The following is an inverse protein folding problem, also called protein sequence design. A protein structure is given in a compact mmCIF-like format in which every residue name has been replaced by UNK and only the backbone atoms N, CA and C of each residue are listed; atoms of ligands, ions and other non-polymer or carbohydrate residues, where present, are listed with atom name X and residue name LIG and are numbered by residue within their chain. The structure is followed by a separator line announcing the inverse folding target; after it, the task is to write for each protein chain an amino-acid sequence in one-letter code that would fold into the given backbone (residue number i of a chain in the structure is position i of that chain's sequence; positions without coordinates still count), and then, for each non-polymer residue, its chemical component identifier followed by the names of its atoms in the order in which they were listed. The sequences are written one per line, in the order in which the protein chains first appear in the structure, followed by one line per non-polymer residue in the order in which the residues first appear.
data_IF_687950043099
#
_entry.id   IF_687950043099
#
_cell.length_a   1.000
_cell.length_b   1.000
_cell.length_c   1.000
_cell.angle_alpha   90.00
_cell.angle_beta   90.00
_cell.angle_gamma   90.00
#
_symmetry.space_group_name_H-M   'P 1'
#
loop_
_entity.id
_entity.type
_entity.pdbx_description
1 polymer ?
#
# COMPACT_ATOMS: atom_id res chain seq x y z
N UNK A 1 -1.63 -13.68 -3.08
CA UNK A 1 -1.84 -12.07 -2.08
C UNK A 1 -0.81 -11.89 -1.35
N UNK A 2 -0.38 -10.74 -0.82
CA UNK A 2 0.87 -10.35 0.44
C UNK A 2 -0.11 -10.48 1.84
N UNK A 3 0.66 -10.88 3.06
CA UNK A 3 -0.36 -11.25 4.14
C UNK A 3 0.97 -10.47 5.11
N UNK A 4 0.48 -9.30 5.19
CA UNK A 4 0.71 -8.15 6.54
C UNK A 4 0.32 -8.16 7.79
N UNK A 5 1.66 -7.76 8.64
CA UNK A 5 1.02 -8.03 10.25
C UNK A 5 0.89 -6.19 10.67
N UNK A 6 -0.05 -5.48 10.65
CA UNK A 6 -0.30 -4.09 10.50
C UNK A 6 -0.83 -3.72 11.87
N UNK A 7 -0.72 -2.70 12.57
CA UNK A 7 -0.76 -1.72 14.02
C UNK A 7 -2.11 -1.16 13.06
N UNK A 8 -3.37 -0.60 13.50
CA UNK A 8 -4.33 0.04 13.25
C UNK A 8 -3.74 1.71 12.37
N UNK A 9 -2.68 1.93 12.99
CA UNK A 9 -1.81 3.35 12.70
C UNK A 9 -1.68 3.59 11.67
N UNK A 10 -0.93 2.47 10.84
CA UNK A 10 -0.08 1.80 9.98
C UNK A 10 -1.39 1.28 8.96
N UNK A 11 -2.39 0.41 9.02
CA UNK A 11 -3.10 0.26 8.17
C UNK A 11 -4.29 1.80 7.63
N UNK A 12 -4.35 3.02 8.78
CA UNK A 12 -4.55 4.13 8.58
C UNK A 12 -3.97 5.20 7.96
N UNK A 13 -2.44 4.79 8.30
CA UNK A 13 -1.46 5.47 7.31
C UNK A 13 -1.80 5.28 5.67
N UNK A 14 -1.43 4.26 5.47
CA UNK A 14 -1.56 3.81 4.58
C UNK A 14 -3.06 3.65 3.51
N UNK A 15 -3.86 4.19 4.19
CA UNK A 15 -4.92 4.58 3.10
C UNK A 15 -5.07 5.81 3.31
N UNK A 16 -4.84 6.89 3.95
CA UNK A 16 -4.47 7.99 3.91
C UNK A 16 -3.82 8.44 2.49
N UNK A 17 -2.71 7.77 2.61
CA UNK A 17 -1.73 7.67 1.46
C UNK A 17 -2.36 7.41 -0.01
N UNK A 18 -3.03 5.96 0.27
CA UNK A 18 -4.15 6.07 -1.25
C UNK A 18 -4.88 7.02 -1.97
N UNK A 19 -5.13 7.31 -0.54
CA UNK A 19 -6.44 8.80 -1.06
C UNK A 19 -5.87 9.67 -1.48
N UNK A 20 -4.42 10.73 -0.95
CA UNK A 20 -3.81 11.25 -1.00
C UNK A 20 -3.52 11.51 -2.72
N UNK A 21 -2.55 10.35 -3.06
CA UNK A 21 -2.25 9.69 -4.26
C UNK A 21 -3.29 9.13 -4.90
N UNK A 22 -4.59 9.23 -5.37
CA UNK A 22 -5.67 8.70 -6.02
C UNK A 22 -6.69 10.20 -6.26
N UNK A 23 -6.72 10.55 -5.47
CA UNK A 23 -7.55 12.18 -5.24
C UNK A 23 -6.90 12.98 -6.60
N UNK A 24 -7.57 13.17 -7.19
CA UNK A 24 -7.91 14.05 -8.66
C UNK A 24 -7.70 13.66 -9.78
N UNK A 25 -7.06 11.83 -9.57
CA UNK A 25 -6.86 11.01 -11.23
C UNK A 25 -8.60 10.69 -11.24
N UNK A 26 -9.23 10.89 -10.46
CA UNK A 26 -11.20 10.29 -10.52
C UNK A 26 -11.42 11.44 -12.00
N UNK A 27 -10.86 12.72 -12.13
CA UNK A 27 -11.31 13.68 -13.29
C UNK A 27 -10.37 13.06 -14.65
N UNK A 28 -9.65 12.45 -14.51
CA UNK A 28 -8.39 11.78 -15.80
C UNK A 28 -8.84 11.13 -16.58
N UNK A 29 -9.26 11.44 -17.91
CA UNK A 29 -9.45 10.10 -18.96
C UNK A 29 -8.57 8.85 -18.44
N UNK A 30 -9.01 7.93 -18.78
CA UNK A 30 -8.30 6.15 -18.08
C UNK A 30 -7.07 6.14 -19.16
N UNK A 31 -7.14 6.56 -19.89
CA UNK A 31 -5.99 6.48 -21.23
C UNK A 31 -4.74 7.47 -20.47
N UNK A 32 -4.81 8.52 -19.64
CA UNK A 32 -3.92 9.06 -19.35
C UNK A 32 -3.82 8.96 -17.98
N UNK A 33 -4.64 8.07 -17.06
CA UNK A 33 -4.16 7.57 -15.81
C UNK A 33 -3.24 6.10 -15.68
N UNK A 34 -2.31 6.44 -14.68
CA UNK A 34 -0.99 5.77 -14.80
C UNK A 34 -1.56 4.07 -13.78
N UNK A 35 -1.26 2.65 -14.56
CA UNK A 35 -1.93 1.30 -14.30
C UNK A 35 -1.85 1.69 -12.41
N UNK A 36 -0.54 2.18 -11.56
CA UNK A 36 -0.29 2.06 -10.40
C UNK A 36 -1.40 2.67 -9.67
N UNK A 37 -1.59 4.34 -10.47
CA UNK A 37 -2.63 4.38 -9.54
C UNK A 37 -4.24 3.86 -10.30
N UNK A 38 -4.35 3.37 -11.08
CA UNK A 38 -6.03 2.65 -11.04
C UNK A 38 -5.66 1.50 -10.48
N UNK A 39 -4.84 0.55 -10.46
CA UNK A 39 -4.95 -0.37 -9.27
C UNK A 39 -5.02 0.06 -7.80
N UNK A 40 -4.32 1.41 -7.27
CA UNK A 40 -4.66 1.43 -5.98
C UNK A 40 -5.98 2.28 -5.62
N UNK A 41 -6.58 2.95 -6.61
CA UNK A 41 -8.19 3.37 -6.81
C UNK A 41 -9.03 2.69 -6.68
N UNK A 42 -8.99 0.99 -7.40
CA UNK A 42 -9.61 0.06 -7.15
C UNK A 42 -9.57 -0.79 -5.47
N UNK A 43 -8.38 -0.64 -5.59
CA UNK A 43 -8.18 -1.05 -4.08
C UNK A 43 -9.15 -0.46 -2.87
N UNK A 44 -8.26 1.16 -2.79
CA UNK A 44 -9.23 1.95 -2.52
C UNK A 44 -11.06 2.02 -2.25
N UNK A 45 -11.71 1.70 -2.85
CA UNK A 45 -13.35 1.12 -3.32
C UNK A 45 -13.57 -0.04 -2.46
N UNK A 46 -12.39 -0.80 -2.25
CA UNK A 46 -12.95 -1.67 -1.67
C UNK A 46 -13.10 -1.70 -0.05
N UNK A 47 -12.44 -0.07 0.95
CA UNK A 47 -12.58 0.06 1.87
C UNK A 47 -14.07 1.05 2.26
N UNK A 48 -14.89 0.03 2.63
CA UNK A 48 -16.34 0.31 3.22
C UNK A 48 -15.68 1.18 4.39
N UNK A 49 -16.69 2.58 4.64
CA UNK A 49 -17.03 3.24 5.94
C UNK A 49 -17.19 1.96 7.26
N UNK A 50 -17.76 1.16 7.33
CA UNK A 50 -18.13 -0.08 8.32
C UNK A 50 -16.45 -0.72 8.29
N UNK A 51 -15.80 -0.99 7.34
CA UNK A 51 -14.63 -1.84 7.41
C UNK A 51 -13.34 -0.74 8.40
N UNK A 52 -13.46 0.17 7.46
CA UNK A 52 -12.58 1.22 8.33
C UNK A 52 -13.24 1.65 9.91
N UNK A 53 -14.56 1.46 10.50
CA UNK A 53 -14.60 1.79 11.83
C UNK A 53 -14.32 0.61 12.40
N UNK A 54 -14.48 -0.69 11.72
CA UNK A 54 -13.91 -2.08 12.64
C UNK A 54 -12.23 -2.01 12.78
N UNK A 55 -11.66 -1.55 12.05
CA UNK A 55 -9.77 -1.29 12.25
C UNK A 55 -9.86 0.00 13.07
N UNK A 56 -10.56 0.94 13.48
CA UNK A 56 -10.48 2.65 14.43
C UNK A 56 -10.69 1.20 15.73
N UNK A 57 -11.55 0.44 15.96
CA UNK A 57 -12.10 -0.02 17.31
C UNK A 57 -11.14 -0.97 17.99
N UNK A 58 -9.99 -1.28 16.72
CA UNK A 58 -8.92 -2.56 17.49
C UNK A 58 -8.34 -1.79 18.09
N UNK A 59 -7.30 -2.50 19.07
CA UNK A 59 -6.45 -2.28 19.93
C UNK A 59 -5.40 -1.68 19.68
N UNK A 60 -4.46 -0.47 19.86
CA UNK A 60 -3.36 0.21 19.40
C UNK A 60 -1.96 -0.55 19.49
N UNK A 61 -2.03 -1.29 20.72
CA UNK A 61 -0.87 -2.06 21.05
C UNK A 61 -1.00 -3.63 20.45
N UNK A 62 -1.66 -3.85 19.14
CA UNK A 62 -1.63 -4.88 18.72
C UNK A 62 -1.90 -5.05 17.25
N UNK A 63 -0.67 -5.89 16.64
CA UNK A 63 -0.95 -6.24 15.07
C UNK A 63 -2.27 -7.35 14.59
N UNK A 64 -2.46 -6.71 13.78
CA UNK A 64 -3.39 -7.21 13.24
C UNK A 64 -2.82 -7.76 11.52
N UNK A 65 -3.57 -9.06 11.06
CA UNK A 65 -3.12 -9.55 9.58
C UNK A 65 -4.04 -9.17 8.27
N UNK A 66 -3.78 -8.02 7.48
CA UNK A 66 -4.39 -7.40 6.71
C UNK A 66 -3.54 -8.49 4.88
N UNK A 67 -4.89 -8.68 4.35
CA UNK A 67 -3.89 -9.50 3.00
C UNK A 67 -3.78 -8.56 1.76
N UNK A 68 -3.09 -7.73 1.40
CA UNK A 68 -2.94 -7.02 0.38
C UNK A 68 -2.84 -8.00 -1.10
N UNK A 69 -3.41 -7.68 -1.94
CA UNK A 69 -3.28 -8.11 -3.48
C UNK A 69 -1.52 -7.68 -3.66
N UNK A 70 -0.93 -8.89 -4.49
CA UNK A 70 0.35 -7.93 -4.80
C UNK A 70 0.81 -6.78 -6.04
N UNK A 71 -0.54 -6.95 -6.91
CA UNK A 71 0.02 -5.43 -7.83
C UNK A 71 -0.29 -4.18 -7.04
N UNK A 72 -1.46 -4.33 -5.68
CA UNK A 72 -1.56 -3.16 -5.04
C UNK A 72 0.23 -2.77 -3.53
N UNK A 73 0.57 -4.13 -3.84
CA UNK A 73 1.53 -3.98 -2.58
C UNK A 73 2.72 -3.53 -3.61
N UNK A 74 2.85 -3.61 -4.84
CA UNK A 74 3.95 -3.32 -5.61
C UNK A 74 3.88 -1.96 -6.06
N UNK A 75 2.47 -1.18 -6.32
CA UNK A 75 2.26 -0.43 -6.69
C UNK A 75 2.86 0.78 -5.26
N UNK A 76 1.91 0.32 -4.21
CA UNK A 76 2.38 1.25 -2.59
C UNK A 76 3.57 1.26 -2.50
N UNK A 77 4.52 0.33 -2.81
CA UNK A 77 5.99 -0.07 -2.27
C UNK A 77 6.43 0.98 -3.18
N UNK A 78 6.31 1.16 -4.85
CA UNK A 78 7.17 1.99 -5.54
C UNK A 78 6.70 3.14 -5.17
N UNK A 79 5.36 3.88 -5.03
CA UNK A 79 5.12 5.24 -4.99
C UNK A 79 5.52 5.85 -3.65
N UNK A 80 5.69 5.09 -2.50
CA UNK A 80 5.78 5.73 -0.75
C UNK A 80 7.37 5.37 -1.04
N UNK A 81 8.27 4.71 -1.45
CA UNK A 81 9.35 5.38 -2.00
C UNK A 81 9.90 6.54 -2.39
N UNK A 82 9.04 6.94 -3.04
CA UNK A 82 9.66 8.67 -3.57
C UNK A 82 8.58 9.84 -3.08
N UNK A 83 8.15 9.42 -2.30
CA UNK A 83 6.70 10.40 -1.38
C UNK A 83 7.62 10.80 -0.18
N UNK A 84 7.12 11.82 0.21
CA UNK A 84 7.37 12.23 1.76
C UNK A 84 6.36 11.57 2.57
N UNK A 85 6.63 11.16 3.52
CA UNK A 85 6.28 9.93 4.05
C UNK A 85 5.91 10.53 5.82
N UNK A 86 4.92 10.36 6.19
CA UNK A 86 4.52 10.59 8.25
C UNK A 86 5.30 9.01 8.62
N UNK A 87 5.33 8.85 10.10
CA UNK A 87 5.95 8.12 11.04
C UNK A 87 5.22 7.02 10.67
N UNK A 88 3.71 6.64 10.89
CA UNK A 88 2.79 5.59 10.62
C UNK A 88 2.69 4.90 8.94
N UNK A 89 2.85 5.71 8.12
CA UNK A 89 3.63 5.44 6.18
C UNK A 89 5.05 5.16 6.33
N UNK A 90 6.03 5.32 7.09
CA UNK A 90 6.87 4.98 6.95
C UNK A 90 7.46 3.37 7.71
N UNK A 91 6.62 3.13 9.01
CA UNK A 91 6.49 1.82 9.15
C UNK A 91 5.44 0.86 8.72
N UNK A 92 4.72 1.60 7.69
CA UNK A 92 3.62 0.80 6.71
C UNK A 92 4.68 -0.03 5.96
N UNK A 93 5.35 0.98 5.02
CA UNK A 93 6.06 0.93 4.13
C UNK A 93 7.62 -0.25 4.45
N UNK A 94 8.33 0.04 5.41
CA UNK A 94 9.22 -1.27 6.17
C UNK A 94 8.65 -2.19 6.14
N UNK A 95 7.50 -2.95 6.56
CA UNK A 95 6.62 -4.04 6.73
C UNK A 95 6.22 -4.60 5.41
N UNK A 96 6.31 -3.48 4.67
CA UNK A 96 5.95 -4.05 3.52
C UNK A 96 6.93 -4.26 2.64
N UNK A 97 7.71 -3.68 2.75
CA UNK A 97 9.08 -4.23 1.97
C UNK A 97 9.69 -5.68 2.51
N UNK A 98 9.91 -5.85 4.00
CA UNK A 98 9.90 -6.85 4.27
C UNK A 98 8.83 -8.07 3.83
N UNK A 99 8.01 -7.90 3.72
CA UNK A 99 7.14 -8.87 3.30
C UNK A 99 6.95 -8.79 1.58
N UNK A 100 7.27 -8.08 0.84
CA UNK A 100 7.64 -8.34 0.01
C UNK A 100 8.98 -8.99 -0.78
N UNK A 101 10.12 -8.77 -0.01
CA UNK A 101 11.40 -9.54 -0.01
C UNK A 101 11.78 -11.26 0.24
N UNK A 102 10.85 -11.43 1.36
CA UNK A 102 10.22 -12.52 2.02
C UNK A 102 9.06 -13.35 1.55
N UNK A 103 8.50 -12.93 0.15
CA UNK A 103 7.56 -13.69 -0.12
C UNK A 103 7.86 -14.74 -0.95
N UNK A 104 7.72 -15.78 -0.59
CA UNK A 104 7.59 -17.21 -1.34
C UNK A 104 7.85 -17.83 -3.16
N UNK A 105 7.33 -16.63 -3.71
CA UNK A 105 7.43 -15.96 -5.15
C UNK A 105 8.52 -15.45 -5.34
N UNK A 106 9.76 -15.97 -5.85
CA UNK A 106 10.55 -15.38 -6.25
C UNK A 106 10.70 -14.42 -7.36
N UNK A 107 10.66 -12.95 -7.22
CA UNK A 107 10.84 -12.05 -8.29
C UNK A 107 11.64 -12.51 -9.34
N UNK A 108 10.92 -12.72 -10.50
CA UNK A 108 12.07 -13.69 -11.80
C UNK A 108 11.08 -12.40 -12.60
N UNK A 109 11.40 -11.17 -13.22
CA UNK A 109 10.82 -10.50 -13.76
C UNK A 109 10.93 -8.93 -13.66
N UNK A 110 11.19 -8.52 -12.57
CA UNK A 110 11.65 -6.82 -11.83
C UNK A 110 13.28 -6.93 -11.64
N UNK A 111 14.16 -7.13 -12.57
CA UNK A 111 15.36 -6.75 -11.93
C UNK A 111 15.51 -5.25 -11.15
N UNK A 112 15.72 -5.20 -10.70
CA UNK A 112 16.03 -4.13 -9.54
C UNK A 112 17.24 -3.78 -10.06
N UNK A 113 17.91 -2.76 -10.95
CA UNK A 113 18.59 -2.51 -11.15
C UNK A 113 19.17 -1.74 -9.67
N UNK A 114 20.47 -2.30 -8.74
CA UNK A 114 20.75 -2.10 -7.93
C UNK A 114 21.92 -1.09 -8.82
N UNK A 115 22.23 -0.72 -9.86
CA UNK A 115 23.25 0.35 -10.16
C UNK A 115 23.56 0.99 -9.36
N UNK A 116 24.69 0.79 -8.72
CA UNK A 116 25.32 1.45 -8.04
C UNK A 116 26.08 2.47 -9.10
N UNK A 117 25.59 3.99 -9.40
CA UNK A 117 26.93 4.72 -9.03
C UNK A 117 26.58 5.77 -8.58
#
# INVERSE_FOLDING_TARGET
MLQLKLYPGELIGMLKFLHRNTAGYEQLPLDSQAVSVLVMGQYLAKWTPQRLAVWQQRRTDKEYSLSLPLPVALALYKDMQTAFLGHQQQSFLDKLDHAIINSPKPYAGVAFSLQLY
#
